data_IF_087146170783
#
_entry.id   IF_087146170783
#
_cell.length_a   1.000
_cell.length_b   1.000
_cell.length_c   1.000
_cell.angle_alpha   90.00
_cell.angle_beta   90.00
_cell.angle_gamma   90.00
#
_symmetry.space_group_name_H-M   'P 1'
#
loop_
_entity.id
_entity.type
_entity.pdbx_description
1 polymer ?
#
# COMPACT_ATOMS: atom_id res chain seq x y z
N UNK A 1 -2.18 15.54 -16.75
CA UNK A 1 -0.73 14.09 -16.07
C UNK A 1 0.62 14.72 -15.66
N UNK A 2 0.82 14.26 -14.58
CA UNK A 2 1.86 14.56 -13.90
C UNK A 2 2.70 15.05 -14.60
N UNK A 3 3.92 15.13 -14.08
CA UNK A 3 5.48 15.74 -14.67
C UNK A 3 5.78 14.22 -13.27
N UNK A 4 7.04 13.66 -13.96
CA UNK A 4 7.69 12.54 -13.18
C UNK A 4 8.87 13.80 -12.00
N UNK A 5 8.63 15.02 -11.59
CA UNK A 5 9.03 15.96 -11.13
C UNK A 5 8.74 16.00 -9.58
N UNK A 6 6.52 16.11 -9.80
CA UNK A 6 5.72 15.84 -8.53
C UNK A 6 5.64 14.98 -8.12
N UNK A 7 5.75 14.03 -8.75
CA UNK A 7 5.77 12.84 -7.14
C UNK A 7 7.03 12.04 -7.63
N UNK A 8 8.05 12.84 -8.16
CA UNK A 8 9.42 12.33 -7.15
C UNK A 8 9.40 13.25 -6.28
N UNK A 9 9.22 14.63 -5.93
CA UNK A 9 9.06 15.62 -4.75
C UNK A 9 8.09 14.66 -3.65
N UNK A 10 6.84 14.34 -3.72
CA UNK A 10 5.87 13.75 -3.18
C UNK A 10 7.08 12.37 -2.54
N UNK A 11 7.78 11.97 -3.36
CA UNK A 11 7.93 10.57 -2.69
C UNK A 11 9.63 10.94 -2.08
N UNK A 12 9.96 12.08 -2.15
CA UNK A 12 11.05 12.68 -1.66
C UNK A 12 11.09 12.80 -0.10
N UNK A 13 10.09 13.46 0.07
CA UNK A 13 9.05 14.19 1.21
C UNK A 13 8.72 12.72 2.21
N UNK A 14 8.18 11.77 1.66
CA UNK A 14 8.25 10.41 2.33
C UNK A 14 9.57 9.21 2.22
N UNK A 15 10.39 9.12 1.49
CA UNK A 15 11.35 8.42 1.56
C UNK A 15 12.88 8.90 1.49
N UNK A 16 12.77 10.45 1.97
CA UNK A 16 13.56 11.06 3.01
C UNK A 16 15.11 11.35 1.59
N UNK A 17 15.52 10.78 0.49
CA UNK A 17 16.22 10.54 -0.33
C UNK A 17 16.04 10.35 -2.01
N UNK A 18 15.89 11.43 -2.96
CA UNK A 18 15.29 11.44 -4.27
C UNK A 18 16.55 10.29 -4.58
N UNK A 19 17.76 10.19 -4.34
CA UNK A 19 18.45 9.37 -5.52
C UNK A 19 18.49 7.93 -5.31
N UNK A 20 17.57 7.49 -4.13
CA UNK A 20 17.19 5.98 -4.07
C UNK A 20 15.91 5.91 -5.04
N UNK A 21 14.99 6.15 -5.68
CA UNK A 21 14.01 6.37 -6.61
C UNK A 21 14.54 5.51 -8.06
N UNK A 22 14.68 4.20 -8.17
CA UNK A 22 15.18 3.82 -9.65
C UNK A 22 14.29 3.85 -10.53
N UNK A 23 12.90 3.77 -10.89
CA UNK A 23 12.41 4.17 -12.12
C UNK A 23 10.61 4.32 -11.88
N UNK A 24 9.54 4.57 -12.52
CA UNK A 24 8.51 4.10 -13.12
C UNK A 24 8.41 2.53 -13.69
N UNK A 25 7.63 1.32 -13.24
CA UNK A 25 7.85 -0.46 -13.62
C UNK A 25 6.42 -0.38 -14.08
N UNK A 26 5.63 0.73 -14.07
CA UNK A 26 3.93 0.00 -14.49
C UNK A 26 3.87 -1.13 -15.52
N UNK A 27 4.82 -1.04 -16.86
CA UNK A 27 5.04 -1.57 -18.13
C UNK A 27 5.60 -2.61 -17.47
N UNK A 28 6.06 -2.98 -16.02
CA UNK A 28 6.57 -4.46 -15.59
C UNK A 28 5.76 -4.89 -14.82
N UNK A 29 4.52 -4.79 -14.78
CA UNK A 29 3.44 -5.67 -13.67
C UNK A 29 2.36 -5.56 -14.67
N UNK A 30 1.52 -6.81 -14.20
CA UNK A 30 -0.19 -6.90 -15.08
C UNK A 30 -0.88 -7.79 -14.35
N UNK A 31 -1.74 -7.29 -14.34
CA UNK A 31 -3.09 -8.07 -13.84
C UNK A 31 -3.40 -9.41 -13.85
N UNK A 32 -3.35 -10.11 -12.82
CA UNK A 32 -3.40 -12.02 -13.35
C UNK A 32 -3.88 -12.96 -12.29
N UNK A 33 -3.63 -14.10 -12.29
CA UNK A 33 -3.99 -14.81 -11.30
C UNK A 33 -2.86 -14.56 -10.19
N UNK A 34 -3.55 -14.63 -9.20
CA UNK A 34 -2.74 -14.58 -7.46
C UNK A 34 -1.70 -15.51 -7.68
N UNK A 35 -0.61 -15.27 -6.73
CA UNK A 35 -0.13 -16.16 -6.14
C UNK A 35 -0.25 -17.13 -4.93
N UNK A 36 -0.53 -16.02 -4.30
CA UNK A 36 -1.11 -15.49 -2.98
C UNK A 36 -2.46 -16.46 -2.72
N UNK A 37 -3.44 -15.53 -2.77
CA UNK A 37 -5.11 -16.03 -3.18
C UNK A 37 -5.42 -16.71 -3.91
N UNK A 38 -5.71 -18.01 -4.22
CA UNK A 38 -6.14 -18.86 -4.75
C UNK A 38 -7.80 -18.23 -5.29
N UNK A 39 -7.74 -18.51 -6.45
CA UNK A 39 -9.13 -18.31 -7.24
C UNK A 39 -9.56 -16.55 -6.89
N UNK A 40 -8.71 -16.13 -6.89
CA UNK A 40 -8.24 -14.12 -6.49
C UNK A 40 -7.29 -13.87 -7.90
N UNK A 41 -7.50 -12.37 -8.53
CA UNK A 41 -6.11 -11.37 -8.85
C UNK A 41 -5.34 -11.10 -8.10
N UNK A 42 -4.19 -11.11 -8.70
CA UNK A 42 -2.90 -10.12 -7.95
C UNK A 42 -2.45 -9.37 -8.88
N UNK A 43 -1.71 -8.43 -8.27
CA UNK A 43 -0.37 -7.33 -9.42
C UNK A 43 0.75 -8.38 -9.24
N UNK A 44 1.06 -9.10 -10.63
CA UNK A 44 2.33 -9.94 -10.89
C UNK A 44 3.23 -8.98 -10.95
N UNK A 45 4.40 -9.26 -11.34
CA UNK A 45 5.57 -8.62 -11.50
C UNK A 45 5.63 -9.58 -13.48
N UNK A 46 6.58 -9.11 -14.00
CA UNK A 46 6.90 -10.06 -15.88
C UNK A 46 8.38 -9.85 -16.20
N UNK A 47 8.72 -8.69 -15.15
CA UNK A 47 9.85 -8.60 -15.03
C UNK A 47 10.83 -8.36 -13.76
N UNK A 48 11.84 -7.93 -13.88
CA UNK A 48 13.23 -8.07 -12.57
C UNK A 48 12.65 -7.08 -12.38
N UNK A 49 12.32 -6.09 -11.37
CA UNK A 49 12.10 -5.02 -10.88
C UNK A 49 13.18 -4.26 -9.78
N UNK A 50 13.67 -3.60 -10.00
CA UNK A 50 14.49 -2.72 -8.54
C UNK A 50 14.03 -2.77 -7.37
N UNK A 51 14.59 -2.78 -6.63
CA UNK A 51 14.10 -1.56 -5.33
C UNK A 51 13.80 -0.50 -5.00
N UNK A 52 13.23 0.31 -4.54
CA UNK A 52 12.53 1.48 -4.87
C UNK A 52 12.06 2.16 -6.34
N UNK A 53 11.48 1.15 -6.85
CA UNK A 53 10.81 1.69 -8.22
C UNK A 53 9.57 1.73 -8.08
N UNK A 54 8.92 2.58 -8.75
CA UNK A 54 7.25 3.15 -8.60
C UNK A 54 6.35 2.13 -9.36
N UNK A 55 5.70 1.05 -8.34
CA UNK A 55 4.76 0.56 -9.42
C UNK A 55 3.83 1.07 -10.13
N UNK A 56 3.20 2.37 -9.41
CA UNK A 56 2.12 2.82 -9.45
C UNK A 56 1.89 4.28 -8.99
N UNK A 57 1.13 5.63 -9.65
CA UNK A 57 1.39 6.43 -9.22
C UNK A 57 -0.56 7.26 -9.51
N UNK A 58 -1.31 7.45 -8.86
CA UNK A 58 -2.44 7.46 -9.10
C UNK A 58 -3.14 8.85 -7.75
N UNK A 59 -4.16 9.66 -8.88
CA UNK A 59 -4.65 10.47 -8.33
C UNK A 59 -6.23 10.85 -8.24
N UNK A 60 -7.08 10.93 -7.61
CA UNK A 60 -7.98 10.85 -7.99
C UNK A 60 -8.79 11.97 -6.74
N UNK A 61 -10.29 12.16 -7.20
CA UNK A 61 -11.00 12.81 -6.21
C UNK A 61 -11.22 12.04 -4.48
N UNK A 62 -11.21 12.60 -3.42
CA UNK A 62 -11.51 11.60 -2.12
C UNK A 62 -12.59 11.65 -2.37
N UNK A 63 -13.22 10.58 -1.00
CA UNK A 63 -14.44 9.92 -0.70
C UNK A 63 -14.17 10.07 0.34
N UNK A 64 -15.60 9.73 1.15
CA UNK A 64 -15.98 9.49 2.65
C UNK A 64 -16.17 8.06 2.73
N UNK A 65 -16.51 7.15 1.65
CA UNK A 65 -16.91 5.69 1.30
C UNK A 65 -15.34 5.25 1.60
N UNK A 66 -15.18 4.11 2.36
CA UNK A 66 -14.51 3.26 2.29
C UNK A 66 -14.95 1.79 1.86
N UNK A 67 -14.38 1.62 0.77
CA UNK A 67 -14.64 0.43 -0.03
C UNK A 67 -13.36 -0.95 0.42
N UNK A 68 -13.90 -1.92 -0.29
CA UNK A 68 -12.54 -3.04 -0.06
C UNK A 68 -11.26 -2.97 -1.04
N UNK A 69 -11.13 -2.08 -1.72
CA UNK A 69 -10.19 -1.34 -2.70
C UNK A 69 -9.70 -0.02 -1.94
N UNK A 70 -10.67 1.03 -1.83
CA UNK A 70 -10.17 2.12 -1.49
C UNK A 70 -9.41 2.04 -0.31
N UNK A 71 -8.20 3.22 -0.55
CA UNK A 71 -6.61 3.42 0.03
C UNK A 71 -7.03 4.76 1.05
N UNK A 72 -7.19 4.54 2.51
CA UNK A 72 -7.36 5.67 3.25
C UNK A 72 -6.40 6.95 3.06
N UNK A 73 -6.48 8.11 3.25
CA UNK A 73 -5.25 9.08 3.01
C UNK A 73 -5.32 10.01 3.89
N UNK A 74 -6.62 9.84 4.49
CA UNK A 74 -6.75 10.84 6.26
C UNK A 74 -7.26 10.30 7.41
N UNK A 75 -7.86 10.69 8.58
CA UNK A 75 -8.80 10.17 9.45
C UNK A 75 -9.82 9.64 8.48
N UNK A 76 -10.27 10.22 7.87
CA UNK A 76 -11.68 9.70 7.36
C UNK A 76 -12.25 9.87 5.98
N UNK A 77 -11.01 10.07 4.96
CA UNK A 77 -10.93 9.97 3.73
C UNK A 77 -10.62 8.43 3.18
N UNK A 78 -10.60 8.84 1.84
CA UNK A 78 -10.35 7.35 1.15
C UNK A 78 -10.33 7.86 -0.59
N UNK A 79 -9.83 7.34 -1.26
CA UNK A 79 -9.33 7.11 -2.69
C UNK A 79 -9.38 5.86 -2.75
N UNK A 80 -10.40 5.62 -4.32
CA UNK A 80 -10.37 4.48 -5.02
C UNK A 80 -9.73 4.78 -5.92
N UNK A 81 -8.39 3.27 -6.24
CA UNK A 81 -7.29 3.49 -6.69
C UNK A 81 -7.66 2.76 -8.21
N UNK A 82 -6.97 3.26 -9.34
CA UNK A 82 -6.73 2.83 -10.44
C UNK A 82 -6.24 1.29 -10.11
N UNK A 83 -6.75 0.30 -11.26
CA UNK A 83 -6.82 -1.13 -11.31
C UNK A 83 -5.46 -1.72 -10.48
N UNK A 84 -4.21 -1.30 -10.62
CA UNK A 84 -3.18 -1.54 -10.04
C UNK A 84 -3.56 -1.46 -8.58
N UNK A 85 -3.73 -0.48 -8.24
CA UNK A 85 -3.93 -0.47 -6.60
C UNK A 85 -5.17 -1.45 -6.10
N UNK A 86 -6.28 -1.41 -7.02
CA UNK A 86 -7.11 -2.51 -6.75
C UNK A 86 -6.68 -4.25 -6.80
N UNK A 87 -5.67 -4.62 -7.10
CA UNK A 87 -5.08 -5.45 -7.33
C UNK A 87 -3.98 -5.79 -6.63
N UNK A 88 -3.53 -5.20 -5.93
CA UNK A 88 -2.08 -5.39 -5.23
C UNK A 88 -2.79 -5.84 -3.75
N UNK A 89 -2.29 -7.41 -3.48
CA UNK A 89 -2.98 -8.09 -2.41
C UNK A 89 -1.82 -7.87 -1.31
N UNK A 90 -2.65 -8.51 -0.35
CA UNK A 90 -2.40 -8.26 1.51
C UNK A 90 -0.76 -9.47 1.70
N UNK A 91 -0.13 -8.69 1.93
CA UNK A 91 1.41 -9.36 2.63
C UNK A 91 1.74 -8.76 4.63
N UNK A 92 1.65 -9.80 5.25
CA UNK A 92 2.37 -9.65 6.30
C UNK A 92 3.90 -9.60 6.34
N UNK A 93 4.36 -9.52 5.14
CA UNK A 93 5.98 -9.34 5.08
C UNK A 93 5.72 -9.01 3.12
N UNK A 94 5.69 -7.94 2.97
CA UNK A 94 5.14 -7.37 1.86
C UNK A 94 6.99 -6.57 0.90
N UNK A 95 6.56 -6.53 -0.24
CA UNK A 95 7.69 -6.20 -1.18
C UNK A 95 7.48 -4.84 -1.61
N UNK A 96 6.45 -4.31 -1.23
CA UNK A 96 5.89 -3.07 -1.61
C UNK A 96 5.19 -1.82 -0.77
N UNK A 97 5.59 -0.74 -0.06
CA UNK A 97 4.82 -0.09 0.55
C UNK A 97 3.75 0.62 -0.30
N UNK A 98 2.70 1.09 0.44
CA UNK A 98 1.80 2.46 -0.58
C UNK A 98 1.57 3.70 0.90
N UNK A 99 1.97 4.83 -0.28
CA UNK A 99 2.32 6.28 0.43
C UNK A 99 1.02 6.85 0.00
N UNK A 100 -0.01 7.64 0.97
CA UNK A 100 -0.96 7.77 0.38
C UNK A 100 -1.19 9.56 1.32
N UNK A 101 -1.53 10.40 0.65
CA UNK A 101 -1.59 12.15 1.24
C UNK A 101 -3.03 12.87 0.45
N UNK A 102 -3.84 13.61 1.18
CA UNK A 102 -4.22 14.43 0.32
C UNK A 102 -3.66 15.42 -0.11
N UNK A 103 -4.83 16.16 -1.40
CA UNK A 103 -3.71 17.30 -2.00
C UNK A 103 -5.04 18.06 -2.04
N UNK A 104 -4.63 19.31 -2.75
CA UNK A 104 -5.67 20.49 -3.12
C UNK A 104 -6.77 20.65 -2.21
N UNK A 105 -5.83 21.16 -1.15
CA UNK A 105 -6.74 21.64 0.22
C UNK A 105 -7.69 20.77 0.87
N UNK A 106 -7.60 19.49 0.28
CA UNK A 106 -8.48 18.10 0.61
C UNK A 106 -9.05 17.60 -0.40
N UNK A 107 -9.64 18.29 -1.15
CA UNK A 107 -10.34 17.96 -2.64
C UNK A 107 -9.84 16.59 -3.14
N UNK A 108 -8.69 16.11 -3.29
CA UNK A 108 -8.05 15.15 -3.78
C UNK A 108 -6.75 14.34 -3.22
N UNK A 109 -6.31 13.39 -3.33
CA UNK A 109 -5.57 12.96 -3.09
C UNK A 109 -4.54 12.04 -3.84
N UNK A 110 -3.54 11.72 -3.52
CA UNK A 110 -2.48 11.09 -4.19
C UNK A 110 -1.80 9.79 -3.43
N UNK A 111 -1.41 8.61 -4.24
CA UNK A 111 -1.43 7.24 -3.61
C UNK A 111 -0.03 6.91 -4.21
N UNK A 112 0.93 6.39 -4.30
CA UNK A 112 1.98 5.54 -4.72
C UNK A 112 2.24 4.33 -4.08
N UNK A 113 2.34 3.15 -4.99
CA UNK A 113 3.19 1.86 -4.52
C UNK A 113 4.61 2.22 -4.94
N UNK A 114 5.12 1.68 -4.08
CA UNK A 114 6.41 1.37 -4.29
C UNK A 114 7.27 0.21 -3.72
N UNK A 115 8.48 -0.51 -4.16
CA UNK A 115 8.95 -1.44 -3.84
C UNK A 115 10.03 -1.57 -2.61
N UNK A 116 9.95 -2.00 -1.80
CA UNK A 116 10.90 -1.77 -0.90
C UNK A 116 11.83 -3.22 -0.74
N UNK A 117 11.97 -3.91 -1.60
CA UNK A 117 13.27 -4.92 -1.77
C UNK A 117 12.78 -5.29 -3.61
N UNK A 118 13.97 -5.85 -4.05
CA UNK A 118 14.10 -6.03 -5.74
C UNK A 118 12.84 -7.07 -5.62
N UNK A 119 12.29 -7.40 -6.77
CA UNK A 119 10.96 -8.30 -7.21
C UNK A 119 11.43 -8.78 -8.30
N UNK A 120 11.45 -10.41 -8.63
CA UNK A 120 11.90 -11.24 -9.45
C UNK A 120 10.44 -11.21 -10.41
N UNK A 121 10.72 -11.72 -11.28
CA UNK A 121 9.92 -11.80 -12.55
C UNK A 121 8.83 -12.85 -12.02
N UNK A 122 7.53 -12.73 -12.37
CA UNK A 122 6.45 -13.73 -11.89
C UNK A 122 5.92 -13.83 -10.01
N UNK A 123 6.91 -13.10 -9.26
CA UNK A 123 6.52 -12.28 -7.83
C UNK A 123 5.19 -11.78 -8.05
N UNK A 124 4.19 -11.51 -7.11
CA UNK A 124 3.22 -10.76 -6.54
C UNK A 124 3.61 -9.81 -5.70
N UNK A 125 3.28 -8.19 -6.42
CA UNK A 125 3.55 -7.33 -5.69
C UNK A 125 2.11 -7.14 -4.74
N UNK A 126 2.61 -6.86 -3.36
CA UNK A 126 2.14 -6.94 -2.24
C UNK A 126 2.33 -5.71 -1.20
N UNK A 127 1.28 -5.33 -0.24
CA UNK A 127 1.53 -4.76 0.63
C UNK A 127 0.48 -4.91 1.67
N UNK A 128 1.32 -4.33 3.26
CA UNK A 128 0.52 -4.50 4.22
C UNK A 128 -0.23 -3.40 4.56
N UNK A 129 -1.65 -4.24 4.67
CA UNK A 129 -3.09 -2.88 4.55
C UNK A 129 -3.58 -2.38 5.82
N UNK A 130 -2.60 -2.90 7.13
CA UNK A 130 -2.32 -2.09 8.14
C UNK A 130 -1.68 -0.69 8.15
N UNK A 131 -0.92 -0.77 7.14
CA UNK A 131 0.13 0.48 6.89
C UNK A 131 -0.59 1.36 6.59
N UNK A 132 -2.01 1.58 5.86
CA UNK A 132 -3.03 2.33 4.64
C UNK A 132 -4.08 2.63 5.20
N UNK A 133 -4.59 1.76 6.57
CA UNK A 133 -6.01 1.18 6.73
C UNK A 133 -6.01 0.92 8.39
N UNK A 134 -6.96 2.32 8.81
CA UNK A 134 -7.08 2.01 10.66
C UNK A 134 -8.04 0.67 10.87
N UNK A 135 -8.76 0.60 9.91
CA UNK A 135 -10.03 -0.46 10.06
C UNK A 135 -10.03 -0.98 8.66
N UNK A 136 -10.16 -2.11 8.57
CA UNK A 136 -10.78 -2.59 6.91
C UNK A 136 -12.15 -3.14 6.66
N UNK A 137 -12.90 -2.82 6.28
CA UNK A 137 -14.12 -3.21 5.56
C UNK A 137 -14.35 -4.49 6.15
N UNK A 138 -15.58 -4.79 7.10
CA UNK A 138 -16.18 -5.84 7.57
C UNK A 138 -15.97 -7.14 6.71
N UNK A 139 -16.10 -7.01 5.33
CA UNK A 139 -15.85 -8.37 4.77
C UNK A 139 -14.40 -8.68 5.22
N UNK A 140 -13.30 -7.75 4.88
CA UNK A 140 -11.90 -8.62 5.17
C UNK A 140 -12.02 -8.30 6.41
N UNK A 141 -12.06 -7.91 7.29
CA UNK A 141 -11.91 -7.49 8.65
C UNK A 141 -11.94 -8.87 9.81
N UNK A 142 -10.42 -9.49 10.08
CA UNK A 142 -10.95 -10.50 10.78
C UNK A 142 -10.90 -12.37 9.88
N UNK A 143 -10.90 -12.05 8.76
CA UNK A 143 -10.86 -13.30 8.03
C UNK A 143 -9.47 -13.40 7.80
N UNK A 144 -9.34 -15.13 7.74
CA UNK A 144 -7.93 -15.88 7.28
C UNK A 144 -7.13 -15.02 5.95
N UNK A 145 -5.78 -14.42 6.92
CA UNK A 145 -4.51 -14.04 5.86
C UNK A 145 -4.23 -14.80 5.14
N UNK A 146 -4.25 -14.94 3.43
CA UNK A 146 -3.70 -16.38 3.00
C UNK A 146 -2.10 -16.05 2.48
N UNK A 147 -1.42 -14.96 3.22
CA UNK A 147 -0.19 -14.49 2.39
C UNK A 147 1.21 -15.53 2.82
N UNK A 148 0.72 -16.37 3.21
CA UNK A 148 2.05 -17.58 4.10
C UNK A 148 3.13 -17.23 4.52
N UNK A 149 3.46 -15.90 4.86
CA UNK A 149 4.69 -15.81 5.25
C UNK A 149 4.80 -15.94 7.00
N UNK A 150 6.71 -16.21 6.79
CA UNK A 150 6.80 -16.66 7.92
C UNK A 150 6.85 -15.03 9.25
N UNK A 151 5.75 -15.36 9.61
CA UNK A 151 5.42 -14.13 10.95
C UNK A 151 3.79 -13.45 10.62
N UNK A 152 3.33 -14.10 9.57
CA UNK A 152 2.13 -13.78 9.21
C UNK A 152 1.02 -14.01 10.61
N UNK A 153 0.35 -12.71 10.61
CA UNK A 153 -1.05 -12.73 11.62
C UNK A 153 -2.09 -13.46 11.90
N UNK A 154 -2.22 -14.34 10.85
CA UNK A 154 -3.37 -15.06 10.55
C UNK A 154 -4.33 -14.74 10.27
N UNK A 155 -4.65 -13.80 10.34
CA UNK A 155 -6.03 -13.23 10.62
C UNK A 155 -5.85 -11.46 9.59
N UNK A 156 -6.77 -10.78 8.66
CA UNK A 156 -6.76 -9.80 8.10
C UNK A 156 -6.90 -8.65 9.23
N UNK A 157 -6.15 -7.79 9.43
CA UNK A 157 -6.41 -6.69 10.40
C UNK A 157 -5.81 -5.10 10.11
N UNK A 158 -6.80 -4.34 10.53
CA UNK A 158 -6.18 -2.96 10.45
C UNK A 158 -5.38 -2.36 11.23
N UNK A 159 -5.18 -1.31 11.17
CA UNK A 159 -3.73 -1.03 12.08
C UNK A 159 -4.62 -1.22 14.18
N UNK A 160 -5.86 -0.73 14.01
CA UNK A 160 -6.43 -0.87 15.32
C UNK A 160 -6.04 -2.39 15.97
N UNK A 161 -6.53 -3.03 15.06
CA UNK A 161 -6.73 -4.73 15.44
C UNK A 161 -5.78 -5.20 15.71
N UNK A 162 -4.14 -4.71 15.24
CA UNK A 162 -2.84 -5.19 15.75
C UNK A 162 -2.86 -5.02 17.61
N UNK A 163 -2.07 -6.21 17.68
CA UNK A 163 -1.50 -6.30 19.23
C UNK A 163 -0.27 -5.27 19.25
N UNK A 164 -0.20 -5.05 20.05
CA UNK A 164 0.93 -3.89 20.45
C UNK A 164 2.40 -4.97 20.07
N UNK A 165 2.79 -5.89 19.78
CA UNK A 165 3.70 -6.80 19.34
C UNK A 165 3.51 -6.52 18.19
N UNK A 166 2.51 -6.82 17.65
CA UNK A 166 2.34 -6.40 16.09
C UNK A 166 2.98 -4.92 15.20
N UNK A 167 2.12 -4.08 16.17
CA UNK A 167 2.07 -2.39 15.92
C UNK A 167 4.00 -2.34 15.91
N UNK A 168 3.83 -2.67 17.16
CA UNK A 168 5.73 -2.28 17.31
C UNK A 168 6.33 -2.68 16.23
N UNK A 169 6.76 -4.11 15.66
CA UNK A 169 7.39 -4.75 14.53
C UNK A 169 7.07 -3.92 13.41
N UNK A 170 5.38 -3.17 13.05
CA UNK A 170 4.81 -2.71 11.93
C UNK A 170 5.47 -1.02 11.67
N UNK A 171 5.58 -0.50 12.59
CA UNK A 171 6.35 0.54 13.11
C UNK A 171 7.81 1.23 13.15
N UNK A 172 8.30 0.01 12.79
CA UNK A 172 9.91 -0.35 12.61
C UNK A 172 10.32 -0.32 11.37
N UNK A 173 9.45 -0.74 11.01
CA UNK A 173 9.61 -0.99 9.10
C UNK A 173 9.10 0.90 8.36
N UNK A 174 9.22 1.88 9.17
CA UNK A 174 8.66 2.89 9.18
C UNK A 174 7.91 3.24 7.86
N UNK A 175 7.09 2.39 7.11
CA UNK A 175 5.83 2.18 6.10
C UNK A 175 4.95 3.01 6.35
N UNK A 176 4.25 2.66 7.94
CA UNK A 176 2.76 2.49 8.67
C UNK A 176 2.78 4.47 7.96
N UNK A 177 1.24 4.87 7.39
CA UNK A 177 1.43 6.53 6.94
C UNK A 177 0.89 7.07 8.40
N UNK A 178 1.26 8.58 8.02
CA UNK A 178 1.36 9.42 9.43
C UNK A 178 0.12 9.69 10.28
N UNK A 179 -0.96 9.43 9.25
CA UNK A 179 -2.44 9.67 9.99
C UNK A 179 -3.11 8.11 10.82
N UNK A 180 -2.45 7.33 10.75
CA UNK A 180 -2.78 5.98 10.66
C UNK A 180 -2.02 5.47 11.86
N UNK A 181 -1.04 6.22 12.33
CA UNK A 181 -0.55 6.58 13.60
C UNK A 181 -1.20 6.94 14.79
N UNK A 182 -1.79 8.11 14.40
CA UNK A 182 -2.32 9.21 15.21
C UNK A 182 -3.40 8.93 15.70
N UNK A 183 -4.16 7.88 15.26
CA UNK A 183 -5.61 7.36 15.95
C UNK A 183 -5.25 7.28 17.85
N UNK A 184 -4.47 6.87 17.82
CA UNK A 184 -3.91 6.25 19.43
C UNK A 184 -3.74 7.02 20.50
N UNK A 185 -3.72 8.51 19.99
CA UNK A 185 -2.99 10.33 20.11
C UNK A 185 -3.73 10.61 21.27
N UNK A 186 -5.59 10.39 20.94
CA UNK A 186 -6.33 10.84 21.37
C UNK A 186 -7.57 10.16 22.42
N UNK A 187 -6.19 9.70 23.17
CA UNK A 187 -7.75 8.81 24.59
C UNK A 187 -6.53 8.86 25.65
#
# INVERSE_FOLDING_TARGET
>A
MFTSLEIHEFLLNQIGNSKEISDYRNDSVIISESTICKDQKGLIAIDNIPKNSVIFSFRSEVTHARTRTSIQVSADSHIEPSAFGMYANHSCKPNCCMYAQLRDNGASGHIVLITTEPIAKGEEITFDYACTETKLTPELRGTKCLCRQFGCRITMKGYVDLTEKERRVLNASNHVLEHIKQVFVTI
#
